data_IF_326192361108
#
_entry.id   IF_326192361108
#
_cell.length_a   1.000
_cell.length_b   1.000
_cell.length_c   1.000
_cell.angle_alpha   90.00
_cell.angle_beta   90.00
_cell.angle_gamma   90.00
#
_symmetry.space_group_name_H-M   'P 1'
#
loop_
_entity.id
_entity.type
_entity.pdbx_description
1 polymer ?
#
# COMPACT_ATOMS: atom_id res chain seq x y z
N UNK A 1 -5.98 28.94 -9.83
CA UNK A 1 -7.05 29.79 -9.30
C UNK A 1 -7.33 28.77 -8.55
N UNK A 2 -7.44 27.29 -9.28
CA UNK A 2 -8.14 26.01 -8.83
C UNK A 2 -7.70 25.58 -7.73
N UNK A 3 -6.56 25.38 -7.13
CA UNK A 3 -5.19 25.08 -6.05
C UNK A 3 -5.52 26.18 -5.31
N UNK A 4 -5.97 27.37 -5.23
CA UNK A 4 -6.58 28.22 -4.20
C UNK A 4 -7.41 27.84 -3.13
N UNK A 5 -9.03 27.98 -4.86
CA UNK A 5 -10.14 27.70 -4.09
C UNK A 5 -10.54 26.15 -3.56
N UNK A 6 -9.87 25.03 -3.98
CA UNK A 6 -10.28 23.92 -3.55
C UNK A 6 -9.06 22.84 -2.73
N UNK A 7 -7.87 23.74 -2.80
CA UNK A 7 -6.61 22.64 -2.53
C UNK A 7 -6.61 22.84 -0.45
N UNK A 8 -7.56 23.10 -0.10
CA UNK A 8 -7.87 23.32 1.47
C UNK A 8 -8.56 22.11 1.86
N UNK A 9 -9.34 21.28 1.05
CA UNK A 9 -9.98 20.11 0.99
C UNK A 9 -9.36 19.07 1.13
N UNK A 10 -7.79 19.34 0.02
CA UNK A 10 -6.59 17.84 0.05
C UNK A 10 -5.73 18.40 0.95
N UNK A 11 -5.55 19.14 1.60
CA UNK A 11 -4.50 20.08 2.64
C UNK A 11 -3.73 20.51 2.08
N UNK A 12 -3.80 21.18 0.98
CA UNK A 12 -2.84 22.17 -0.27
C UNK A 12 -3.15 23.34 0.68
N UNK A 13 -2.22 23.82 0.86
CA UNK A 13 -2.38 25.56 1.40
C UNK A 13 -0.97 26.24 0.50
N UNK A 14 -1.40 27.50 0.09
CA UNK A 14 -0.32 28.94 -0.45
C UNK A 14 -0.18 29.44 -0.11
N UNK A 15 1.54 30.16 0.17
CA UNK A 15 1.66 31.55 0.47
C UNK A 15 2.30 32.51 -0.73
N UNK A 16 1.91 33.11 -0.47
CA UNK A 16 1.94 34.07 -1.59
C UNK A 16 2.35 35.24 -1.45
N UNK A 17 3.62 35.99 -1.69
CA UNK A 17 4.48 36.73 -1.43
C UNK A 17 4.59 37.77 -2.66
N UNK A 18 3.83 38.92 -2.77
CA UNK A 18 4.27 39.96 -3.61
C UNK A 18 4.37 41.22 -3.05
N UNK A 19 5.40 41.71 -3.95
CA UNK A 19 5.76 43.86 -4.15
C UNK A 19 4.57 44.37 -4.51
N UNK A 20 4.13 45.15 -3.84
CA UNK A 20 2.68 46.16 -4.16
C UNK A 20 3.30 47.09 -5.02
N UNK A 21 4.98 47.33 -4.95
CA UNK A 21 5.71 48.82 -5.34
C UNK A 21 5.91 48.04 -6.62
N UNK A 22 5.81 47.23 -7.28
CA UNK A 22 6.38 46.93 -8.90
C UNK A 22 4.87 46.92 -9.58
N UNK A 23 4.97 47.57 -10.28
CA UNK A 23 3.39 47.81 -11.86
C UNK A 23 3.97 46.57 -12.55
N UNK A 24 2.93 45.68 -12.73
CA UNK A 24 2.57 45.05 -13.34
C UNK A 24 2.94 45.56 -14.50
N UNK A 25 3.34 44.62 -15.39
CA UNK A 25 3.51 45.08 -17.09
C UNK A 25 2.41 44.63 -17.60
N UNK A 26 1.57 46.04 -18.29
CA UNK A 26 0.54 45.81 -19.07
C UNK A 26 0.04 44.55 -19.32
N UNK A 27 0.76 44.01 -20.07
CA UNK A 27 0.49 43.24 -21.18
C UNK A 27 -0.12 41.86 -20.91
N UNK A 28 -0.63 41.51 -19.42
CA UNK A 28 -1.74 40.63 -18.68
C UNK A 28 -3.16 41.36 -18.71
N UNK A 29 -4.17 41.37 -19.55
CA UNK A 29 -5.65 41.64 -19.31
C UNK A 29 -6.18 41.25 -18.06
N UNK A 30 -6.64 41.78 -16.99
CA UNK A 30 -7.32 41.29 -16.01
C UNK A 30 -6.82 40.56 -14.71
N UNK A 31 -5.12 41.02 -14.76
CA UNK A 31 -4.54 40.53 -13.63
C UNK A 31 -4.58 41.27 -12.36
N UNK A 32 -5.08 42.29 -12.25
CA UNK A 32 -5.70 42.52 -10.87
C UNK A 32 -6.89 42.21 -10.40
N UNK A 33 -7.99 42.08 -11.57
CA UNK A 33 -9.05 41.59 -11.53
C UNK A 33 -8.81 40.23 -10.84
N UNK A 34 -7.89 39.13 -11.22
CA UNK A 34 -7.57 37.94 -10.97
C UNK A 34 -6.91 38.00 -9.28
N UNK A 35 -6.12 38.88 -9.48
CA UNK A 35 -5.69 39.08 -7.95
C UNK A 35 -6.49 39.32 -6.52
N UNK A 36 -7.25 40.15 -7.02
CA UNK A 36 -8.40 40.60 -6.28
C UNK A 36 -9.46 39.94 -5.83
N UNK A 37 -9.83 38.89 -6.98
CA UNK A 37 -10.77 37.59 -6.42
C UNK A 37 -9.50 36.79 -5.50
N UNK A 38 -8.50 36.16 -5.67
CA UNK A 38 -7.29 35.60 -4.73
C UNK A 38 -7.19 36.03 -3.47
N UNK A 39 -7.23 37.62 -3.31
CA UNK A 39 -7.01 38.04 -2.07
C UNK A 39 -8.26 37.78 -1.29
N UNK A 40 -9.09 38.52 -1.78
CA UNK A 40 -10.43 37.56 -0.81
C UNK A 40 -10.58 36.22 -0.27
N UNK A 41 -10.18 35.30 -0.55
CA UNK A 41 -9.62 33.94 -0.22
C UNK A 41 -8.50 33.72 0.76
N UNK A 42 -7.93 34.74 0.94
CA UNK A 42 -6.44 34.80 1.38
C UNK A 42 -6.34 35.37 2.93
N UNK A 43 -5.71 34.79 3.69
CA UNK A 43 -5.35 35.69 5.13
C UNK A 43 -3.96 36.60 4.51
N UNK A 44 -4.09 38.10 4.54
CA UNK A 44 -3.25 38.91 3.83
C UNK A 44 -2.79 39.58 5.60
N UNK A 45 -1.41 39.89 5.23
CA UNK A 45 -0.66 40.30 5.70
C UNK A 45 -0.06 41.45 5.20
N UNK A 46 -0.27 42.71 5.78
CA UNK A 46 0.34 44.30 4.80
C UNK A 46 1.51 44.63 5.77
N UNK A 47 2.46 45.23 4.99
CA UNK A 47 3.55 45.21 5.78
C UNK A 47 3.65 46.88 5.25
N UNK A 48 3.41 47.33 6.96
CA UNK A 48 3.46 49.45 7.25
C UNK A 48 5.41 49.55 7.57
N UNK A 49 4.46 50.92 8.04
CA UNK A 49 5.95 51.54 8.39
C UNK A 49 6.28 50.79 9.51
N UNK A 50 5.52 50.65 10.64
CA UNK A 50 6.03 50.13 11.77
C UNK A 50 6.19 48.36 11.83
N UNK A 51 5.96 47.99 11.07
CA UNK A 51 5.75 46.73 11.35
C UNK A 51 4.75 45.67 10.28
N UNK A 52 3.94 44.93 10.93
CA UNK A 52 2.99 43.81 10.13
C UNK A 52 1.43 43.89 10.55
N UNK A 53 0.16 44.64 9.52
CA UNK A 53 -0.89 44.24 9.87
C UNK A 53 -1.53 43.21 9.52
N UNK A 54 -1.98 42.22 10.13
CA UNK A 54 -3.50 40.99 9.50
C UNK A 54 -4.42 41.57 9.46
N UNK A 55 -4.74 41.21 8.05
CA UNK A 55 -6.09 41.66 7.75
C UNK A 55 -7.29 40.75 7.51
N UNK A 56 -9.03 40.83 8.14
CA UNK A 56 -9.09 42.11 8.06
C UNK A 56 -8.80 42.96 9.43
N UNK A 57 -8.69 42.33 10.31
CA UNK A 57 -8.49 42.60 12.17
C UNK A 57 -7.42 43.62 12.59
N UNK A 58 -7.01 44.23 11.35
CA UNK A 58 -5.82 45.38 11.57
C UNK A 58 -5.44 44.78 13.38
N UNK A 59 -4.74 43.39 13.40
CA UNK A 59 -3.83 43.33 14.33
C UNK A 59 -2.39 43.47 13.99
N UNK A 60 -1.95 44.29 14.64
CA UNK A 60 -0.31 44.86 14.76
C UNK A 60 0.36 43.03 14.82
N UNK A 61 1.02 42.42 13.74
CA UNK A 61 2.55 41.47 13.94
C UNK A 61 3.57 41.88 14.15
N UNK A 62 4.10 41.90 15.29
CA UNK A 62 5.82 41.50 15.15
C UNK A 62 6.23 40.51 15.01
N UNK A 63 7.30 40.80 13.91
CA UNK A 63 7.94 39.00 13.33
C UNK A 63 9.26 39.30 14.42
N UNK A 64 9.57 38.07 14.20
CA UNK A 64 10.65 37.43 15.24
C UNK A 64 11.60 38.00 14.34
N UNK A 65 13.42 38.07 15.05
CA UNK A 65 14.47 38.50 14.32
C UNK A 65 14.91 37.10 13.16
N UNK A 66 14.97 37.93 12.02
CA UNK A 66 15.62 36.88 10.91
C UNK A 66 16.45 35.74 11.42
N UNK A 67 16.35 34.29 11.45
CA UNK A 67 17.50 33.34 11.83
C UNK A 67 19.16 34.18 11.24
N UNK A 68 19.96 33.65 11.50
CA UNK A 68 21.02 33.94 11.07
C UNK A 68 21.69 32.68 9.78
N UNK A 69 22.61 32.62 9.19
CA UNK A 69 22.68 31.69 8.09
C UNK A 69 22.81 30.25 8.94
N UNK A 70 23.94 30.38 10.14
CA UNK A 70 24.13 29.14 10.66
C UNK A 70 23.15 28.58 11.46
N UNK A 71 22.00 29.42 11.96
CA UNK A 71 20.94 28.62 12.81
C UNK A 71 20.24 28.41 11.57
N UNK A 72 19.86 29.13 10.60
CA UNK A 72 19.01 28.21 9.74
C UNK A 72 19.98 26.75 9.14
N UNK A 73 21.11 26.47 8.75
CA UNK A 73 22.43 25.89 8.10
C UNK A 73 21.76 24.62 9.65
N UNK A 74 22.28 25.10 11.35
CA UNK A 74 21.80 23.63 11.66
C UNK A 74 20.93 23.67 12.21
N UNK A 75 19.24 24.15 11.96
CA UNK A 75 17.93 23.19 11.68
C UNK A 75 18.12 22.52 10.56
N UNK A 76 18.44 23.04 9.14
CA UNK A 76 18.21 22.06 7.83
C UNK A 76 19.03 20.39 8.70
N UNK A 77 20.00 20.52 9.14
CA UNK A 77 20.54 19.45 9.29
C UNK A 77 19.71 18.60 10.24
N UNK A 78 19.45 19.47 11.38
CA UNK A 78 18.70 18.41 12.68
C UNK A 78 17.73 17.96 12.05
N UNK A 79 17.05 19.23 11.31
CA UNK A 79 15.48 18.52 10.57
C UNK A 79 16.06 17.08 9.48
N UNK A 80 16.88 17.55 8.94
CA UNK A 80 17.20 16.04 7.47
C UNK A 80 17.49 15.10 8.31
N UNK A 81 18.05 14.80 9.52
CA UNK A 81 18.50 13.38 10.56
C UNK A 81 17.21 13.34 11.02
N UNK A 82 16.29 13.96 11.28
CA UNK A 82 14.70 13.77 12.22
C UNK A 82 13.85 12.72 10.85
N UNK A 83 13.95 13.53 10.00
CA UNK A 83 13.25 12.84 8.55
C UNK A 83 13.83 11.78 8.29
N UNK A 84 15.00 11.70 8.07
CA UNK A 84 15.64 10.61 8.07
C UNK A 84 15.14 9.46 8.70
N UNK A 85 15.20 9.27 9.74
CA UNK A 85 14.60 8.55 10.85
C UNK A 85 13.44 8.22 11.09
N UNK A 86 12.37 9.29 10.41
CA UNK A 86 10.85 9.07 10.11
C UNK A 86 10.91 8.19 8.65
N UNK A 87 11.81 8.36 7.78
CA UNK A 87 11.33 8.27 6.68
C UNK A 87 12.00 7.04 5.75
N UNK A 88 12.84 5.82 7.04
CA UNK A 88 13.09 4.90 6.61
C UNK A 88 12.81 3.92 7.96
N UNK A 89 11.57 4.01 8.19
CA UNK A 89 11.53 2.87 8.93
C UNK A 89 11.52 1.12 7.65
N UNK A 90 12.72 0.90 7.66
CA UNK A 90 12.74 -0.56 6.69
C UNK A 90 12.05 -1.94 8.10
N UNK A 91 10.98 -1.98 7.73
CA UNK A 91 10.63 -2.99 8.48
C UNK A 91 11.44 -4.71 8.12
N UNK A 92 12.14 -4.86 9.04
CA UNK A 92 12.62 -6.37 8.43
C UNK A 92 11.71 -7.40 8.35
N UNK A 93 11.72 -8.85 7.45
CA UNK A 93 10.67 -9.80 6.89
C UNK A 93 10.40 -10.07 8.20
N UNK A 94 10.96 -10.74 8.96
CA UNK A 94 11.35 -11.25 10.25
C UNK A 94 10.41 -10.69 11.20
N UNK A 95 10.58 -9.61 11.42
CA UNK A 95 8.99 -8.96 12.11
C UNK A 95 7.78 -9.58 12.07
N UNK A 96 7.31 -9.46 10.83
CA UNK A 96 5.87 -10.01 10.36
C UNK A 96 5.79 -11.42 10.08
N UNK A 97 6.84 -12.14 10.75
CA UNK A 97 6.68 -13.94 10.91
C UNK A 97 6.18 -14.05 12.03
N UNK A 98 5.86 -15.27 12.12
CA UNK A 98 5.22 -15.91 13.15
C UNK A 98 6.53 -16.21 14.36
N UNK A 99 6.23 -16.70 15.51
CA UNK A 99 8.05 -17.06 15.97
C UNK A 99 8.26 -18.25 15.89
N UNK A 100 7.23 -19.16 15.80
CA UNK A 100 7.69 -20.47 14.91
C UNK A 100 7.13 -20.91 13.93
N UNK A 101 7.20 -21.45 12.41
CA UNK A 101 6.49 -22.04 11.29
C UNK A 101 5.43 -22.74 11.73
N UNK A 102 4.63 -22.74 10.57
CA UNK A 102 3.32 -23.54 10.81
C UNK A 102 2.56 -23.18 11.83
N UNK A 103 2.49 -22.26 12.79
CA UNK A 103 1.58 -21.93 13.48
C UNK A 103 -0.36 -21.73 12.63
N UNK A 104 -0.17 -21.16 12.26
CA UNK A 104 -1.37 -21.12 11.39
C UNK A 104 -2.35 -21.82 11.43
N UNK A 105 -3.57 -21.51 10.86
CA UNK A 105 -4.84 -22.57 10.19
C UNK A 105 -5.51 -21.95 9.36
N UNK A 106 -5.21 -22.21 7.89
CA UNK A 106 -6.17 -22.52 7.17
C UNK A 106 -7.80 -22.35 6.87
N UNK A 107 -8.36 -23.39 8.10
CA UNK A 107 -9.63 -23.90 8.04
C UNK A 107 -10.50 -22.86 7.55
N UNK A 108 -10.37 -21.57 8.34
CA UNK A 108 -11.76 -20.68 8.17
C UNK A 108 -11.33 -19.79 7.41
N UNK A 109 -10.05 -19.13 7.31
CA UNK A 109 -9.53 -17.66 6.68
C UNK A 109 -8.31 -17.92 6.58
N UNK A 110 -7.41 -17.49 5.33
CA UNK A 110 -6.21 -17.47 4.29
C UNK A 110 -5.75 -15.99 4.84
N UNK A 111 -4.81 -15.98 5.97
CA UNK A 111 -4.29 -14.64 6.33
C UNK A 111 -2.61 -14.53 6.03
N UNK A 112 -2.77 -13.48 5.28
CA UNK A 112 -1.28 -13.33 4.40
C UNK A 112 -0.58 -12.38 5.10
N UNK A 113 0.52 -12.59 6.14
CA UNK A 113 1.26 -11.01 6.89
C UNK A 113 1.95 -10.16 5.39
N UNK A 114 1.89 -9.26 5.46
CA UNK A 114 2.58 -8.19 4.44
C UNK A 114 3.12 -6.92 4.95
N UNK A 115 2.71 -6.47 6.06
CA UNK A 115 3.79 -5.48 6.81
C UNK A 115 2.94 -5.29 8.40
N UNK A 116 3.62 -4.24 8.85
CA UNK A 116 3.64 -3.44 10.16
C UNK A 116 3.03 -2.37 9.99
N UNK A 117 1.45 -2.11 10.90
CA UNK A 117 0.32 -1.28 10.89
C UNK A 117 0.93 0.13 11.80
N UNK A 118 -0.21 0.65 11.70
CA UNK A 118 0.07 1.91 13.51
C UNK A 118 0.21 0.94 14.53
N UNK A 119 0.52 1.34 15.51
CA UNK A 119 0.99 0.65 17.16
C UNK A 119 1.54 -0.53 16.81
N UNK A 120 2.47 -1.08 15.80
CA UNK A 120 3.70 -2.17 15.49
C UNK A 120 2.49 -3.55 15.36
N UNK A 121 1.29 -3.64 15.29
CA UNK A 121 0.54 -4.40 14.54
C UNK A 121 0.81 -4.90 13.59
N UNK A 122 0.63 -6.34 13.13
CA UNK A 122 1.05 -7.05 12.00
C UNK A 122 -0.44 -6.97 10.82
N UNK A 123 -0.26 -6.70 9.63
CA UNK A 123 -1.32 -6.20 8.50
C UNK A 123 -1.09 -7.42 7.67
N UNK A 124 -2.11 -7.82 7.64
CA UNK A 124 -2.59 -8.94 6.61
C UNK A 124 -3.77 -8.67 5.67
N UNK A 125 -3.19 -9.18 4.29
CA UNK A 125 -4.22 -9.62 3.58
C UNK A 125 -4.78 -10.51 3.94
N UNK A 126 -5.94 -10.73 4.17
CA UNK A 126 -7.11 -11.99 4.40
C UNK A 126 -8.66 -12.42 3.47
N UNK A 127 -8.04 -13.37 3.14
CA UNK A 127 -9.09 -14.16 2.02
C UNK A 127 -10.09 -15.15 3.12
N UNK A 128 -11.54 -15.04 2.49
CA UNK A 128 -12.24 -15.84 2.59
C UNK A 128 -13.47 -15.59 4.09
N UNK A 129 -13.03 -14.37 4.42
CA UNK A 129 -14.04 -13.14 5.25
C UNK A 129 -14.74 -12.43 4.39
N UNK A 130 -16.29 -13.01 4.81
CA UNK A 130 -16.90 -11.81 4.60
C UNK A 130 -17.08 -11.81 2.71
N UNK A 131 -16.70 -10.63 2.16
CA UNK A 131 -16.89 -11.02 0.55
C UNK A 131 -15.54 -11.12 -0.08
N UNK A 132 -14.39 -11.07 0.84
CA UNK A 132 -12.95 -10.87 0.34
C UNK A 132 -12.27 -12.53 -0.18
N UNK A 133 -12.98 -12.77 -1.38
CA UNK A 133 -12.23 -13.63 -1.54
C UNK A 133 -11.26 -14.08 -2.89
N UNK A 134 -10.91 -12.86 -3.42
CA UNK A 134 -9.77 -12.62 -3.97
C UNK A 134 -9.29 -11.12 -3.75
N UNK A 135 -7.61 -11.44 -4.65
CA UNK A 135 -7.50 -9.79 -4.43
C UNK A 135 -6.92 -9.20 -5.69
N UNK A 136 -6.77 -7.78 -5.76
CA UNK A 136 -6.15 -7.21 -7.28
C UNK A 136 -5.46 -6.38 -6.72
N UNK A 137 -3.74 -6.23 -7.00
CA UNK A 137 -2.90 -5.44 -6.72
C UNK A 137 -2.45 -5.01 -7.61
N UNK A 138 -2.58 -3.54 -7.62
CA UNK A 138 -2.26 -2.56 -8.59
C UNK A 138 -1.12 -1.70 -8.60
N UNK A 139 -0.31 -1.37 -9.50
CA UNK A 139 0.98 -0.57 -9.34
C UNK A 139 2.07 0.16 -10.69
N UNK A 140 2.51 1.00 -10.39
CA UNK A 140 3.60 1.31 -11.35
C UNK A 140 4.49 0.93 -11.11
N UNK A 141 5.47 1.13 -12.35
CA UNK A 141 7.07 0.51 -12.63
C UNK A 141 7.47 0.66 -10.64
N UNK A 142 8.42 0.20 -10.34
CA UNK A 142 9.22 0.68 -8.94
C UNK A 142 7.95 0.65 -7.66
N UNK A 143 6.88 0.72 -7.57
CA UNK A 143 6.29 0.99 -6.92
C UNK A 143 5.80 -0.28 -5.58
N UNK A 144 6.80 -1.40 -5.84
CA UNK A 144 6.82 -2.37 -4.52
C UNK A 144 5.99 -3.25 -4.68
N UNK A 145 5.55 -3.48 -6.23
CA UNK A 145 3.90 -5.14 -6.73
C UNK A 145 5.05 -6.14 -6.09
N UNK A 146 6.41 -6.14 -6.51
CA UNK A 146 7.03 -7.48 -6.58
C UNK A 146 7.50 -7.52 -4.95
N UNK A 147 7.77 -6.77 -4.59
CA UNK A 147 7.94 -7.24 -3.37
C UNK A 147 7.13 -7.92 -2.48
N UNK A 148 5.82 -6.59 -2.70
CA UNK A 148 4.65 -7.41 -1.74
C UNK A 148 4.64 -8.31 -2.23
N UNK A 149 4.22 -9.34 -3.66
CA UNK A 149 3.96 -10.44 -3.74
C UNK A 149 4.99 -11.13 -2.88
N UNK A 150 6.42 -10.80 -3.26
CA UNK A 150 7.42 -12.15 -2.94
C UNK A 150 7.41 -12.00 -1.19
N UNK A 151 6.71 -10.88 -0.41
CA UNK A 151 6.33 -11.08 0.87
C UNK A 151 5.57 -11.67 1.27
N UNK A 152 4.13 -11.71 0.62
CA UNK A 152 2.76 -12.48 0.86
C UNK A 152 2.86 -14.16 0.34
N UNK A 153 3.56 -14.06 -0.18
CA UNK A 153 4.22 -15.89 -0.86
C UNK A 153 5.14 -16.62 -0.01
N UNK A 154 6.21 -15.40 0.56
CA UNK A 154 6.84 -16.27 1.79
C UNK A 154 6.20 -16.34 3.04
N UNK A 155 5.66 -14.78 3.38
CA UNK A 155 5.23 -15.15 4.55
C UNK A 155 3.80 -16.02 5.17
N UNK A 156 3.35 -16.47 3.72
CA UNK A 156 2.35 -17.46 3.81
C UNK A 156 2.91 -19.04 3.97
N UNK A 157 4.22 -19.33 3.21
CA UNK A 157 4.63 -20.48 3.41
C UNK A 157 5.18 -20.64 5.05
N UNK A 158 5.55 -19.52 5.91
CA UNK A 158 6.23 -19.58 7.32
C UNK A 158 4.89 -19.69 7.68
N UNK A 159 3.83 -19.22 7.37
CA UNK A 159 2.68 -19.47 8.63
C UNK A 159 1.81 -20.89 8.61
N UNK A 160 1.94 -21.37 7.38
CA UNK A 160 0.84 -22.68 6.81
C UNK A 160 1.86 -23.38 6.40
N UNK A 161 1.48 -25.05 6.86
CA UNK A 161 2.73 -26.19 6.49
C UNK A 161 1.91 -26.52 4.99
N UNK A 162 2.46 -27.26 4.55
CA UNK A 162 1.88 -27.91 3.40
C UNK A 162 0.61 -28.22 2.77
N UNK A 163 0.64 -29.33 4.33
CA UNK A 163 -0.89 -29.89 4.10
C UNK A 163 -1.75 -28.85 4.39
N UNK A 164 -1.55 -27.75 4.63
CA UNK A 164 -2.85 -26.55 5.10
C UNK A 164 -3.14 -25.84 3.71
N UNK A 165 -1.83 -25.14 2.78
CA UNK A 165 -1.72 -24.34 1.77
C UNK A 165 -0.31 -24.87 0.79
N UNK A 166 -1.49 -24.88 -0.45
CA UNK A 166 -0.76 -24.78 -1.78
C UNK A 166 -0.75 -23.61 -2.29
N UNK A 167 0.60 -23.18 -2.72
CA UNK A 167 0.73 -22.11 -3.52
C UNK A 167 1.24 -22.45 -5.56
N UNK A 168 0.05 -21.72 -6.40
CA UNK A 168 0.38 -21.73 -7.95
C UNK A 168 0.86 -20.69 -8.38
N UNK A 169 2.14 -20.13 -9.04
CA UNK A 169 2.58 -19.18 -9.09
C UNK A 169 2.76 -19.03 -10.47
N UNK A 170 2.18 -18.21 -11.04
CA UNK A 170 2.09 -18.08 -13.04
C UNK A 170 2.60 -16.64 -13.00
N UNK A 171 3.69 -16.69 -13.78
CA UNK A 171 4.53 -15.19 -14.43
C UNK A 171 3.94 -15.44 -16.24
N UNK A 172 2.94 -14.09 -16.61
CA UNK A 172 3.23 -14.13 -17.44
C UNK A 172 3.95 -12.80 -18.34
N UNK A 173 4.80 -12.64 -17.57
CA UNK A 173 5.55 -11.04 -17.85
C UNK A 173 7.07 -11.25 -18.11
N UNK A 174 7.69 -12.71 -18.89
CA UNK A 174 8.74 -13.06 -19.12
C UNK A 174 9.27 -14.16 -18.00
N UNK A 175 8.65 -14.68 -17.13
CA UNK A 175 8.71 -15.51 -16.68
C UNK A 175 10.63 -14.86 -14.64
N UNK A 176 10.18 -14.05 -15.06
CA UNK A 176 11.64 -13.27 -14.20
C UNK A 176 11.33 -13.01 -12.65
N UNK A 177 10.22 -12.89 -12.14
CA UNK A 177 9.57 -12.50 -10.78
C UNK A 177 9.62 -13.78 -10.20
N UNK A 178 9.07 -15.10 -10.53
CA UNK A 178 8.97 -16.55 -9.98
C UNK A 178 10.31 -16.86 -10.05
N UNK A 179 11.48 -17.00 -11.12
CA UNK A 179 11.97 -18.10 -11.12
C UNK A 179 12.79 -18.03 -10.02
N UNK A 180 13.19 -17.03 -9.01
CA UNK A 180 13.42 -17.36 -7.96
C UNK A 180 13.11 -18.94 -7.10
N UNK A 181 11.94 -19.15 -7.32
CA UNK A 181 11.48 -20.61 -6.43
C UNK A 181 11.86 -21.66 -7.27
N UNK A 182 12.47 -21.48 -8.88
CA UNK A 182 12.92 -22.72 -9.53
C UNK A 182 14.04 -23.79 -8.96
N UNK A 183 14.67 -22.69 -8.46
CA UNK A 183 15.74 -23.28 -7.57
C UNK A 183 16.01 -24.34 -6.82
N UNK A 184 15.08 -24.28 -6.07
CA UNK A 184 14.62 -24.54 -4.32
C UNK A 184 13.35 -25.81 -4.70
N UNK A 185 13.28 -26.67 -4.55
CA UNK A 185 12.02 -27.64 -4.12
C UNK A 185 11.07 -27.13 -2.78
N UNK A 186 10.34 -26.48 -3.23
CA UNK A 186 9.57 -25.86 -2.12
C UNK A 186 8.23 -26.68 -1.91
N UNK A 187 7.91 -26.80 -0.64
CA UNK A 187 6.64 -28.29 -0.60
C UNK A 187 5.28 -27.59 -1.21
N UNK A 188 5.13 -26.36 -0.72
CA UNK A 188 3.87 -25.70 -1.26
C UNK A 188 3.88 -25.54 -2.12
N UNK A 189 4.77 -25.17 -3.07
CA UNK A 189 4.64 -24.55 -4.52
C UNK A 189 4.26 -26.06 -5.21
N UNK A 190 3.26 -25.97 -5.55
CA UNK A 190 2.34 -27.04 -7.02
C UNK A 190 2.76 -27.24 -8.08
N UNK A 191 2.60 -25.42 -9.02
CA UNK A 191 2.74 -25.39 -9.76
C UNK A 191 3.59 -23.95 -9.91
N UNK A 192 4.88 -24.18 -10.96
CA UNK A 192 5.49 -22.67 -11.00
C UNK A 192 5.44 -22.66 -12.71
N UNK A 193 4.88 -21.75 -13.35
CA UNK A 193 4.37 -21.68 -14.74
C UNK A 193 5.80 -20.48 -14.96
N UNK A 194 6.36 -20.17 -15.23
CA UNK A 194 7.42 -19.49 -16.27
C UNK A 194 7.49 -18.84 -17.18
N UNK A 195 7.04 -17.83 -18.09
CA UNK A 195 6.64 -17.19 -18.97
C UNK A 195 5.64 -17.93 -19.92
N UNK A 196 4.43 -17.96 -18.74
CA UNK A 196 3.50 -18.56 -19.44
C UNK A 196 2.49 -18.12 -20.51
N UNK A 197 2.56 -18.59 -21.47
CA UNK A 197 1.80 -18.73 -22.72
C UNK A 197 0.10 -18.64 -21.69
N UNK A 198 -0.60 -17.66 -22.41
CA UNK A 198 -2.12 -17.32 -22.32
C UNK A 198 -3.11 -19.42 -22.53
N UNK A 199 -2.94 -20.00 -22.85
CA UNK A 199 -3.47 -21.00 -23.66
C UNK A 199 -2.91 -22.14 -21.97
N UNK A 200 -1.99 -21.66 -21.70
CA UNK A 200 -1.28 -22.59 -20.70
C UNK A 200 -1.84 -22.39 -19.23
N UNK A 201 -2.55 -20.85 -19.42
CA UNK A 201 -2.58 -20.03 -18.10
C UNK A 201 -4.21 -20.82 -17.89
N UNK A 202 -4.76 -20.88 -18.89
CA UNK A 202 -6.26 -21.34 -19.44
C UNK A 202 -6.31 -22.64 -18.92
N UNK A 203 -5.25 -23.80 -19.59
CA UNK A 203 -5.41 -24.93 -18.62
C UNK A 203 -5.19 -24.94 -17.71
N UNK A 204 -4.35 -24.42 -16.66
CA UNK A 204 -4.30 -24.23 -14.97
C UNK A 204 -5.82 -23.96 -14.49
N UNK A 205 -6.76 -22.84 -15.22
CA UNK A 205 -7.67 -22.85 -14.55
C UNK A 205 -8.87 -23.69 -14.52
N UNK A 206 -8.84 -24.20 -15.79
CA UNK A 206 -9.58 -25.52 -15.97
C UNK A 206 -9.58 -26.29 -14.78
N UNK A 207 -8.38 -26.78 -14.93
CA UNK A 207 -7.81 -28.24 -13.77
C UNK A 207 -8.00 -27.59 -12.60
N UNK A 208 -8.19 -25.93 -11.81
CA UNK A 208 -8.74 -26.12 -10.79
C UNK A 208 -10.45 -25.77 -10.82
N UNK A 209 -11.00 -25.62 -11.52
CA UNK A 209 -12.34 -25.64 -11.86
C UNK A 209 -12.80 -27.61 -11.64
N UNK A 210 -12.05 -28.25 -12.11
CA UNK A 210 -12.17 -29.81 -12.05
C UNK A 210 -12.02 -30.61 -10.13
N UNK A 211 -10.40 -29.57 -9.87
CA UNK A 211 -10.12 -29.73 -8.64
C UNK A 211 -11.21 -29.27 -7.68
N UNK A 212 -12.31 -28.04 -8.04
CA UNK A 212 -13.44 -27.47 -7.44
C UNK A 212 -14.18 -28.96 -7.11
N UNK A 213 -14.78 -29.20 -8.50
CA UNK A 213 -15.81 -30.10 -8.59
C UNK A 213 -15.65 -31.66 -7.66
N UNK A 214 -14.09 -32.15 -7.40
CA UNK A 214 -13.32 -33.12 -7.09
C UNK A 214 -13.48 -32.45 -5.27
N UNK A 215 -13.45 -31.50 -5.06
CA UNK A 215 -13.80 -31.31 -3.18
C UNK A 215 -15.32 -31.12 -3.75
N UNK A 216 -15.85 -31.01 -3.61
CA UNK A 216 -17.41 -30.58 -3.81
C UNK A 216 -17.75 -31.89 -3.95
N UNK A 217 -17.59 -33.09 -4.53
CA UNK A 217 -17.90 -34.37 -4.44
C UNK A 217 -17.14 -34.90 -2.72
N UNK A 218 -16.12 -34.83 -2.50
CA UNK A 218 -15.59 -35.40 -1.19
C UNK A 218 -16.55 -34.62 -0.75
N UNK A 219 -16.45 -32.82 -0.04
CA UNK A 219 -17.37 -32.64 0.73
C UNK A 219 -18.82 -33.44 1.20
N UNK A 220 -19.43 -33.59 -0.14
CA UNK A 220 -20.78 -34.08 -0.11
C UNK A 220 -20.68 -36.23 0.29
N UNK A 221 -19.83 -36.08 -0.02
CA UNK A 221 -19.71 -37.62 0.70
C UNK A 221 -19.32 -38.15 1.82
N UNK A 222 -18.74 -37.12 2.29
CA UNK A 222 -17.86 -37.18 3.95
C UNK A 222 -19.24 -36.97 4.96
N UNK A 223 -19.89 -36.04 4.42
CA UNK A 223 -21.16 -35.57 5.54
C UNK A 223 -21.75 -34.91 4.91
N UNK A 224 -22.02 -34.15 3.63
CA UNK A 224 -22.56 -32.95 3.02
C UNK A 224 -22.34 -31.97 3.66
N UNK A 225 -21.34 -31.96 3.40
CA UNK A 225 -20.26 -30.53 3.95
C UNK A 225 -20.52 -29.30 2.56
N UNK A 226 -20.44 -28.29 2.95
CA UNK A 226 -20.18 -27.22 1.64
C UNK A 226 -19.63 -26.14 2.05
N UNK A 227 -18.79 -26.32 2.99
CA UNK A 227 -17.27 -25.32 3.24
C UNK A 227 -16.60 -26.28 3.52
N UNK A 228 -15.44 -25.83 3.56
CA UNK A 228 -13.89 -26.34 4.11
C UNK A 228 -14.09 -26.46 5.25
N UNK A 229 -13.69 -25.37 6.19
CA UNK A 229 -13.97 -25.49 7.60
C UNK A 229 -14.72 -26.46 8.00
N UNK A 230 -15.51 -26.53 7.68
CA UNK A 230 -16.77 -27.55 8.47
C UNK A 230 -16.48 -28.72 7.62
N UNK A 231 -16.12 -29.26 6.79
CA UNK A 231 -15.18 -30.49 6.51
C UNK A 231 -13.78 -30.89 7.76
N UNK A 232 -13.27 -30.22 7.40
CA UNK A 232 -11.88 -30.26 8.55
C UNK A 232 -12.64 -30.16 9.75
N UNK A 233 -12.90 -29.41 10.56
CA UNK A 233 -13.45 -29.40 11.66
C UNK A 233 -14.21 -30.76 11.96
N UNK A 234 -15.01 -31.28 11.48
CA UNK A 234 -16.03 -32.21 11.72
C UNK A 234 -15.32 -33.63 11.00
N UNK A 235 -14.41 -33.33 10.24
CA UNK A 235 -13.70 -35.20 9.72
C UNK A 235 -12.32 -35.27 10.10
N UNK A 236 -11.59 -34.13 11.03
CA UNK A 236 -10.04 -33.83 11.28
C UNK A 236 -9.22 -33.92 9.88
N UNK A 237 -9.67 -34.49 8.47
CA UNK A 237 -8.63 -34.47 7.20
C UNK A 237 -8.68 -33.03 6.79
N UNK A 238 -6.97 -33.12 6.76
CA UNK A 238 -6.53 -32.04 6.10
C UNK A 238 -6.76 -31.93 4.57
N UNK A 239 -7.46 -30.60 3.82
CA UNK A 239 -7.30 -30.10 2.49
C UNK A 239 -6.56 -28.63 2.27
N UNK A 240 -5.75 -28.58 1.97
CA UNK A 240 -5.26 -27.10 1.51
C UNK A 240 -5.97 -26.35 0.92
N UNK A 241 -5.81 -25.24 1.41
CA UNK A 241 -6.15 -24.20 0.32
C UNK A 241 -4.95 -24.08 -0.92
N UNK A 242 -5.80 -23.61 -1.74
CA UNK A 242 -5.01 -22.95 -2.76
C UNK A 242 -4.88 -21.91 -3.35
N UNK A 243 -4.23 -21.43 -3.10
CA UNK A 243 -3.80 -19.30 -4.01
C UNK A 243 -2.94 -19.53 -4.75
N UNK A 244 -3.60 -19.12 -5.72
CA UNK A 244 -3.09 -18.92 -7.11
C UNK A 244 -2.36 -17.15 -6.99
N UNK A 245 -1.42 -17.13 -7.58
CA UNK A 245 -0.92 -15.77 -7.56
C UNK A 245 -0.12 -15.54 -9.27
N UNK A 246 -0.59 -14.31 -9.59
CA UNK A 246 -0.85 -14.38 -11.57
C UNK A 246 0.22 -12.66 -11.05
N UNK A 247 1.26 -13.17 -11.82
CA UNK A 247 2.20 -11.50 -12.15
C UNK A 247 1.88 -11.19 -13.68
#
# INVERSE_FOLDING_TARGET
>A
SSVMQKGNRCGIYVVLCRNTAVEVASSYDHIDEKLAELEKNCVQIECKENGFALLPYYLSVRLIEKPDAGQLEKFAVEYHKAVEKLSVQSIHFEEILPPEPFQGSTAKVLKLPMGIGDGDSVVSMVFGEGTSHHGLIGGGTGGGKSTLLHTLIMSSMMNYSPEQLNLYLMDFKGGTEFKIYESERLPHIKLLALDALQEFGESILENLVQEMANRSDIFKRSGGYTKLEDYVTNTGNSMPRILVIMD
#
